data_IF_545000251780
#
_entry.id   IF_545000251780
#
_cell.length_a   1.000
_cell.length_b   1.000
_cell.length_c   1.000
_cell.angle_alpha   90.00
_cell.angle_beta   90.00
_cell.angle_gamma   90.00
#
_symmetry.space_group_name_H-M   'P 1'
#
loop_
_entity.id
_entity.type
_entity.pdbx_description
1 polymer ?
#
# COMPACT_ATOMS: atom_id res chain seq x y z
N UNK A 1 -16.60 -31.07 -16.45
CA UNK A 1 -15.33 -30.68 -16.47
C UNK A 1 -14.77 -29.68 -15.13
N UNK A 2 -14.13 -29.78 -14.65
CA UNK A 2 -14.11 -28.65 -13.28
C UNK A 2 -14.68 -27.35 -13.94
N UNK A 3 -14.88 -26.35 -13.42
CA UNK A 3 -14.82 -24.85 -13.37
C UNK A 3 -13.66 -24.42 -12.91
N UNK A 4 -12.69 -24.26 -13.87
CA UNK A 4 -11.40 -23.74 -13.74
C UNK A 4 -11.28 -22.90 -13.07
N UNK A 5 -10.89 -22.12 -11.42
CA UNK A 5 -11.26 -21.14 -10.86
C UNK A 5 -9.74 -20.08 -11.68
N UNK A 6 -10.42 -19.02 -11.72
CA UNK A 6 -9.57 -18.31 -12.51
C UNK A 6 -8.32 -17.97 -11.15
N UNK A 7 -7.09 -18.41 -11.58
CA UNK A 7 -5.94 -18.47 -11.21
C UNK A 7 -5.41 -17.35 -9.87
N UNK A 8 -5.79 -15.70 -10.98
CA UNK A 8 -5.43 -14.41 -10.07
C UNK A 8 -6.72 -14.15 -9.52
N UNK A 9 -7.54 -14.06 -8.41
CA UNK A 9 -8.54 -12.93 -8.41
C UNK A 9 -8.49 -11.94 -8.89
N UNK A 10 -10.21 -11.63 -8.94
CA UNK A 10 -10.06 -10.50 -10.50
C UNK A 10 -9.81 -9.21 -9.20
N UNK A 11 -9.43 -8.26 -10.08
CA UNK A 11 -8.68 -7.10 -9.06
C UNK A 11 -7.35 -7.43 -8.67
N UNK A 12 -6.24 -8.19 -8.37
CA UNK A 12 -5.25 -8.79 -8.49
C UNK A 12 -4.05 -9.17 -9.60
N UNK A 13 -3.00 -9.10 -9.66
CA UNK A 13 -1.98 -9.04 -10.33
C UNK A 13 -1.28 -10.18 -10.44
N UNK A 14 -0.31 -10.85 -10.77
CA UNK A 14 0.41 -11.99 -10.60
C UNK A 14 1.81 -11.87 -8.94
N UNK A 15 1.65 -10.54 -9.27
CA UNK A 15 2.39 -10.37 -7.87
C UNK A 15 1.43 -8.70 -7.22
N UNK A 16 1.17 -9.36 -6.11
CA UNK A 16 0.57 -8.25 -5.32
C UNK A 16 1.16 -8.07 -3.62
N UNK A 17 1.90 -6.86 -3.81
CA UNK A 17 2.85 -6.29 -2.82
C UNK A 17 2.17 -6.51 -1.30
N UNK A 18 2.54 -6.60 -0.71
CA UNK A 18 2.14 -6.40 1.20
C UNK A 18 3.06 -5.58 2.13
N UNK A 19 2.40 -4.49 2.67
CA UNK A 19 3.28 -3.67 3.13
C UNK A 19 2.78 -3.58 4.55
N UNK A 20 3.59 -3.73 5.63
CA UNK A 20 3.51 -3.99 7.26
C UNK A 20 3.71 -2.17 7.53
N UNK A 21 3.18 -1.56 8.16
CA UNK A 21 3.39 -0.10 8.29
C UNK A 21 3.24 -0.09 9.89
N UNK A 22 3.77 1.26 10.39
CA UNK A 22 3.22 1.81 11.62
C UNK A 22 2.30 2.82 11.32
N UNK A 23 0.62 2.43 11.69
CA UNK A 23 -0.34 3.29 11.25
C UNK A 23 -0.76 2.89 10.04
N UNK A 24 -1.36 1.78 10.16
CA UNK A 24 -2.33 1.57 8.84
C UNK A 24 -3.18 2.22 8.19
N UNK A 25 -3.74 2.37 8.60
CA UNK A 25 -5.04 3.58 8.76
C UNK A 25 -4.69 5.07 8.25
N UNK A 26 -3.79 5.44 8.77
CA UNK A 26 -3.07 7.06 8.51
C UNK A 26 -2.02 6.59 7.19
N UNK A 27 -1.68 5.88 7.00
CA UNK A 27 -1.24 5.27 5.67
C UNK A 27 -1.29 5.35 4.50
N UNK A 28 -3.16 4.36 4.94
CA UNK A 28 -4.37 4.38 3.61
C UNK A 28 -4.39 6.14 3.32
N UNK A 29 -5.16 6.77 4.63
CA UNK A 29 -5.14 8.26 4.25
C UNK A 29 -4.12 9.13 3.13
N UNK A 30 -2.91 8.61 3.83
CA UNK A 30 -2.03 9.42 3.26
C UNK A 30 -1.31 8.64 1.66
N UNK A 31 -1.74 7.36 1.42
CA UNK A 31 -1.71 6.78 -0.04
C UNK A 31 -3.17 7.35 -1.00
N UNK A 32 -3.94 7.42 -0.65
CA UNK A 32 -5.18 8.32 -1.16
C UNK A 32 -5.19 9.75 -1.06
N UNK A 33 -4.38 10.07 -0.51
CA UNK A 33 -3.98 12.03 -0.83
C UNK A 33 -2.72 11.78 -1.70
N UNK A 34 -1.73 11.16 -1.75
CA UNK A 34 -0.22 11.51 -2.20
C UNK A 34 -0.45 10.44 -3.47
N UNK A 35 -1.23 9.37 -3.66
CA UNK A 35 -1.06 8.73 -4.96
C UNK A 35 -2.27 8.46 -5.54
N UNK A 36 -3.55 8.93 -5.31
CA UNK A 36 -4.97 8.87 -5.60
C UNK A 36 -5.63 7.51 -5.31
N UNK A 37 -4.85 6.58 -4.09
CA UNK A 37 -4.92 5.27 -3.88
C UNK A 37 -6.88 5.15 -3.32
N UNK A 38 -7.39 4.10 -3.70
CA UNK A 38 -8.89 3.90 -3.28
C UNK A 38 -8.66 2.56 -2.33
N UNK A 39 -9.30 3.23 -1.02
CA UNK A 39 -9.71 2.12 -0.04
C UNK A 39 -10.91 0.82 -1.01
N UNK A 40 -10.04 -0.13 -0.83
CA UNK A 40 -10.77 -1.40 -1.00
C UNK A 40 -11.99 -2.35 -0.07
N UNK A 41 -11.25 -2.37 0.94
CA UNK A 41 -11.28 -3.04 2.16
C UNK A 41 -10.55 -2.87 3.44
N UNK A 42 -11.14 -3.30 4.39
CA UNK A 42 -10.33 -2.42 6.22
C UNK A 42 -11.16 -4.16 6.59
N UNK A 43 -9.97 -4.49 7.60
CA UNK A 43 -10.64 -5.40 8.55
C UNK A 43 -9.44 -4.80 10.02
N UNK A 44 -10.75 -4.10 10.77
CA UNK A 44 -10.09 -3.76 11.73
C UNK A 44 -9.89 -5.18 12.91
N UNK A 45 -8.68 -5.26 13.08
CA UNK A 45 -8.20 -5.71 14.52
C UNK A 45 -9.23 -5.75 16.31
N UNK A 46 -9.05 -6.57 16.95
CA UNK A 46 -9.08 -5.72 18.46
C UNK A 46 -9.18 -4.75 18.91
N UNK A 47 -7.62 -3.90 18.61
CA UNK A 47 -7.03 -2.99 19.50
C UNK A 47 -7.10 -1.70 18.42
N UNK A 48 -8.50 -1.46 17.56
CA UNK A 48 -8.46 -0.61 16.59
C UNK A 48 -7.24 -0.76 15.29
N UNK A 49 -5.77 -1.77 15.46
CA UNK A 49 -4.57 -1.67 14.53
C UNK A 49 -5.38 -2.47 13.83
N UNK A 50 -5.06 -2.63 12.19
CA UNK A 50 -5.57 -3.21 11.64
C UNK A 50 -5.07 -4.22 10.92
N UNK A 51 -5.45 -5.52 10.96
CA UNK A 51 -5.37 -6.62 10.69
C UNK A 51 -4.31 -6.76 9.64
N UNK A 52 -5.65 -6.35 8.20
CA UNK A 52 -5.30 -6.51 6.91
C UNK A 52 -6.84 -5.17 6.38
N UNK A 53 -5.90 -4.55 5.59
CA UNK A 53 -6.53 -3.77 4.29
C UNK A 53 -5.97 -3.85 3.01
N UNK A 54 -6.54 -3.16 2.56
CA UNK A 54 -6.08 -3.10 0.15
C UNK A 54 -6.79 -1.44 0.00
N UNK A 55 -5.48 -1.42 -0.59
CA UNK A 55 -5.69 0.09 -1.69
C UNK A 55 -5.67 -0.30 -2.89
N UNK A 56 -6.19 0.65 -3.82
CA UNK A 56 -5.50 0.21 -5.36
C UNK A 56 -5.43 1.25 -5.76
N UNK A 57 -4.05 1.16 -6.83
CA UNK A 57 -3.25 2.60 -7.18
C UNK A 57 -3.82 2.06 -8.55
N UNK A 58 -4.40 3.25 -9.65
CA UNK A 58 -4.41 2.74 -11.14
C UNK A 58 -5.63 1.22 -10.85
N UNK A 59 -4.38 0.44 -11.60
CA UNK A 59 -5.36 -1.50 -11.79
C UNK A 59 -4.77 -1.81 -10.38
N UNK A 60 -3.76 -1.59 -9.73
CA UNK A 60 -2.86 -2.29 -8.90
C UNK A 60 -3.37 -2.30 -7.44
N UNK A 61 -3.60 -3.58 -7.25
CA UNK A 61 -3.96 -3.77 -5.67
C UNK A 61 -2.40 -3.70 -4.40
N UNK A 62 -2.77 -3.20 -3.65
CA UNK A 62 -1.96 -3.45 -2.44
C UNK A 62 -2.06 -3.83 -1.06
N UNK A 63 -2.04 -4.60 -0.43
CA UNK A 63 -2.34 -5.09 0.85
C UNK A 63 -1.47 -4.48 1.74
N UNK A 64 -2.12 -4.00 2.87
CA UNK A 64 -1.85 -3.50 4.30
C UNK A 64 -1.68 -3.66 5.37
N UNK A 65 -1.19 -3.63 6.68
CA UNK A 65 -1.46 -4.33 7.36
C UNK A 65 -0.51 -3.54 8.67
N UNK A 66 -1.11 -3.33 9.85
CA UNK A 66 -0.30 -2.70 11.42
C UNK A 66 1.13 -4.13 11.30
N UNK A 67 2.12 -3.23 12.29
CA UNK A 67 3.29 -3.88 13.10
C UNK A 67 2.19 -5.01 13.81
N UNK A 68 3.07 -6.17 13.76
CA UNK A 68 2.49 -7.07 14.48
C UNK A 68 3.74 -7.79 14.96
N UNK A 69 4.78 -7.08 15.64
CA UNK A 69 6.35 -7.77 15.99
C UNK A 69 6.37 -8.88 16.68
N UNK A 70 5.07 -9.39 17.11
CA UNK A 70 4.81 -10.97 18.15
C UNK A 70 4.72 -11.81 17.17
N UNK A 71 4.53 -11.71 15.77
CA UNK A 71 3.68 -12.33 14.98
C UNK A 71 4.59 -12.21 13.53
N UNK A 72 5.95 -11.60 13.61
CA UNK A 72 6.71 -11.43 12.95
C UNK A 72 6.49 -10.34 11.92
N UNK A 73 5.49 -9.84 11.78
CA UNK A 73 4.63 -8.85 10.99
C UNK A 73 5.72 -7.77 11.63
N UNK A 74 6.89 -6.88 10.65
CA UNK A 74 7.35 -5.78 10.74
C UNK A 74 7.52 -4.82 9.53
N UNK A 75 7.70 -3.91 9.97
CA UNK A 75 7.58 -2.76 8.72
C UNK A 75 8.57 -1.92 9.06
N UNK A 76 9.15 -0.77 7.77
CA UNK A 76 10.16 -0.11 7.46
C UNK A 76 10.59 0.36 8.95
N UNK A 77 9.87 0.78 9.95
CA UNK A 77 10.64 1.80 11.01
C UNK A 77 10.94 0.99 11.95
N UNK A 78 10.72 -0.31 12.03
CA UNK A 78 11.27 -1.22 13.08
C UNK A 78 12.12 -2.02 12.38
N UNK A 79 12.79 -2.19 10.81
CA UNK A 79 14.03 -2.55 10.36
C UNK A 79 14.98 -1.34 9.76
N UNK A 80 14.56 -0.19 10.45
CA UNK A 80 15.29 1.09 10.08
C UNK A 80 15.62 1.31 8.40
N UNK A 81 14.62 0.96 7.94
CA UNK A 81 14.72 1.23 6.39
C UNK A 81 13.71 0.33 5.88
N UNK A 82 13.77 0.39 3.92
CA UNK A 82 13.07 -0.63 3.14
C UNK A 82 14.02 -1.09 2.33
N UNK A 83 14.06 -2.06 1.87
CA UNK A 83 14.95 -2.42 0.73
C UNK A 83 13.95 -2.76 -0.78
N UNK A 84 12.52 -2.40 -0.41
CA UNK A 84 11.87 -2.25 -1.05
C UNK A 84 11.15 -0.98 -1.76
N UNK A 85 11.23 -0.94 -3.04
CA UNK A 85 10.22 0.63 -3.72
C UNK A 85 9.17 0.21 -4.72
N UNK A 86 8.29 0.91 -5.13
CA UNK A 86 7.25 0.49 -5.84
C UNK A 86 7.51 1.82 -7.05
N UNK A 87 7.28 1.60 -8.01
CA UNK A 87 7.38 2.11 -9.22
C UNK A 87 6.30 2.21 -9.74
N UNK A 88 5.08 3.87 -9.69
CA UNK A 88 4.03 4.02 -10.24
C UNK A 88 4.49 4.87 -11.40
N UNK A 89 3.39 3.96 -12.10
CA UNK A 89 3.65 4.78 -13.56
C UNK A 89 2.25 5.25 -13.94
N UNK A 90 2.21 6.39 -14.82
CA UNK A 90 0.94 7.62 -15.14
C UNK A 90 1.72 8.43 -16.56
N UNK A 91 0.61 8.99 -16.78
CA UNK A 91 0.29 10.11 -17.65
C UNK A 91 1.13 11.33 -17.30
N UNK A 92 1.39 11.87 -16.21
CA UNK A 92 1.58 12.93 -15.94
C UNK A 92 2.55 12.58 -14.64
N UNK A 93 3.70 13.26 -14.26
CA UNK A 93 4.54 12.80 -13.44
C UNK A 93 5.11 14.04 -12.86
N UNK A 94 4.46 15.08 -13.21
CA UNK A 94 4.88 16.55 -12.47
C UNK A 94 3.83 16.58 -11.45
N UNK A 95 2.59 16.51 -12.00
CA UNK A 95 1.46 16.78 -11.41
C UNK A 95 1.47 15.78 -10.05
N UNK A 96 1.95 14.06 -10.22
CA UNK A 96 2.08 12.68 -9.49
C UNK A 96 3.07 13.32 -8.34
N UNK A 97 4.16 14.18 -8.63
CA UNK A 97 4.76 14.36 -7.98
C UNK A 97 4.68 15.51 -6.77
N UNK A 98 4.23 16.39 -7.78
CA UNK A 98 3.55 17.90 -7.02
C UNK A 98 2.54 17.13 -5.89
N UNK A 99 1.65 16.33 -6.01
CA UNK A 99 0.41 16.02 -5.16
C UNK A 99 1.52 14.93 -4.26
N UNK A 100 2.13 14.01 -4.15
CA UNK A 100 2.77 13.37 -2.96
C UNK A 100 3.74 14.39 -2.65
N UNK A 101 4.70 15.28 -3.09
CA UNK A 101 5.37 16.08 -1.85
C UNK A 101 3.96 17.29 -0.99
N UNK A 102 2.72 17.70 -1.66
CA UNK A 102 1.93 18.35 -0.93
C UNK A 102 0.82 18.00 0.15
N UNK A 103 1.19 16.67 -0.17
CA UNK A 103 0.68 15.78 1.24
C UNK A 103 1.31 14.97 1.81
N UNK A 104 2.81 15.68 2.15
CA UNK A 104 3.84 15.10 2.67
C UNK A 104 5.16 14.13 2.80
N UNK A 105 5.26 13.24 1.53
CA UNK A 105 5.48 13.12 0.99
C UNK A 105 7.17 13.84 0.84
N UNK A 106 8.40 12.89 0.98
CA UNK A 106 9.76 13.73 1.06
C UNK A 106 10.52 13.31 0.04
N UNK A 107 10.93 14.11 -1.32
CA UNK A 107 12.27 13.81 -2.67
C UNK A 107 13.24 13.21 -1.54
N UNK A 108 13.33 11.73 -1.81
CA UNK A 108 14.79 11.29 -1.91
C UNK A 108 15.97 11.65 -3.08
N UNK A 109 15.40 11.69 -4.52
CA UNK A 109 16.44 12.11 -5.72
C UNK A 109 15.25 13.22 -6.14
N UNK A 110 16.38 13.77 -6.95
CA UNK A 110 15.42 14.88 -7.99
C UNK A 110 14.63 14.09 -8.77
N UNK A 111 13.36 15.08 -9.26
CA UNK A 111 12.52 14.38 -10.12
C UNK A 111 13.24 14.51 -11.73
#
# INVERSE_FOLDING_TARGET
>A
MPKTAQAIPKGYHTVTPSLMVAGAAEAIDFYKKAFGATEVMRFPGPDGKLMHAEIRIGDSTIMLGDEMPEHGAKGPKSYGGTSTSFFIYGDDVDAAWKRAVDAGAKPTMPL
#
